data_IF_121735535038
#
_entry.id   IF_121735535038
#
_cell.length_a   1.000
_cell.length_b   1.000
_cell.length_c   1.000
_cell.angle_alpha   90.00
_cell.angle_beta   90.00
_cell.angle_gamma   90.00
#
_symmetry.space_group_name_H-M   'P 1'
#
loop_
_entity.id
_entity.type
_entity.pdbx_description
1 polymer ?
#
# COMPACT_ATOMS: atom_id res chain seq x y z
N UNK A 1 51.86 -3.09 -63.70
CA UNK A 1 52.54 -2.76 -62.61
C UNK A 1 51.99 -1.42 -62.16
N UNK A 2 51.11 -1.44 -60.90
CA UNK A 2 51.80 -1.31 -59.57
C UNK A 2 52.17 0.29 -59.21
N UNK A 3 51.28 1.03 -58.51
CA UNK A 3 50.17 0.26 -57.71
C UNK A 3 49.86 1.55 -56.20
N UNK A 4 49.07 1.70 -55.77
CA UNK A 4 49.02 2.60 -54.81
C UNK A 4 48.27 2.12 -53.46
N UNK A 5 48.64 1.89 -52.47
CA UNK A 5 48.56 0.86 -51.25
C UNK A 5 47.24 1.81 -50.25
N UNK A 6 46.23 0.97 -50.26
CA UNK A 6 45.86 0.98 -48.59
C UNK A 6 45.39 1.84 -47.77
N UNK A 7 44.70 1.98 -47.03
CA UNK A 7 43.22 1.19 -46.56
C UNK A 7 42.87 1.96 -45.20
N UNK A 8 41.78 1.53 -44.79
CA UNK A 8 39.98 1.49 -44.87
C UNK A 8 39.48 2.30 -44.36
N UNK A 9 38.25 2.27 -44.73
CA UNK A 9 36.54 2.50 -44.28
C UNK A 9 36.67 1.97 -43.07
N UNK A 10 35.57 2.41 -42.29
CA UNK A 10 34.62 1.96 -40.95
C UNK A 10 33.96 2.88 -39.97
N UNK A 11 32.99 3.77 -40.28
CA UNK A 11 31.72 3.70 -39.43
C UNK A 11 30.40 3.67 -40.32
N UNK A 12 29.35 2.65 -40.13
CA UNK A 12 28.12 2.94 -41.02
C UNK A 12 27.44 3.87 -39.72
N UNK A 13 26.68 4.78 -40.40
CA UNK A 13 25.52 5.36 -39.64
C UNK A 13 24.43 4.43 -39.31
N UNK A 14 24.09 4.11 -38.27
CA UNK A 14 22.53 3.03 -38.13
C UNK A 14 21.32 4.48 -38.27
N UNK A 15 20.63 4.55 -39.52
CA UNK A 15 19.62 4.75 -39.67
C UNK A 15 18.50 3.69 -39.83
N UNK A 16 18.00 3.43 -38.46
CA UNK A 16 16.80 2.57 -38.66
C UNK A 16 15.45 2.86 -38.01
N UNK A 17 14.74 3.84 -38.66
CA UNK A 17 13.14 4.42 -38.37
C UNK A 17 12.47 2.94 -38.13
N UNK A 18 12.56 2.15 -37.08
CA UNK A 18 11.15 1.06 -36.87
C UNK A 18 9.89 1.57 -36.89
N UNK A 19 9.15 1.43 -37.91
CA UNK A 19 7.40 1.63 -37.67
C UNK A 19 7.29 1.17 -36.59
N UNK A 20 5.90 0.85 -35.84
CA UNK A 20 5.21 0.33 -34.67
C UNK A 20 4.95 -0.64 -35.11
N UNK A 21 4.70 -1.80 -34.64
CA UNK A 21 4.47 -2.89 -34.64
C UNK A 21 2.85 -3.12 -35.08
N UNK A 22 2.01 -3.03 -36.16
CA UNK A 22 0.24 -3.07 -36.10
C UNK A 22 -0.07 -4.14 -35.89
N UNK A 23 -0.88 -4.57 -34.65
CA UNK A 23 -1.86 -5.77 -34.24
C UNK A 23 -2.79 -5.99 -35.27
N UNK A 24 -2.82 -7.30 -35.40
CA UNK A 24 -4.09 -7.21 -36.05
C UNK A 24 -5.56 -7.41 -35.55
N UNK A 25 -6.04 -7.01 -36.68
CA UNK A 25 -7.90 -6.77 -36.22
C UNK A 25 -8.17 -8.04 -35.35
N UNK A 26 -8.91 -8.44 -34.14
CA UNK A 26 -9.49 -9.14 -33.73
C UNK A 26 -9.76 -8.65 -32.13
N UNK A 27 -10.60 -7.45 -32.12
CA UNK A 27 -11.80 -7.13 -30.86
C UNK A 27 -11.15 -7.43 -29.43
N UNK A 28 -11.04 -6.62 -28.89
CA UNK A 28 -10.78 -6.33 -27.35
C UNK A 28 -9.95 -5.14 -27.07
N UNK A 29 -9.79 -4.34 -27.64
CA UNK A 29 -8.61 -2.68 -27.86
C UNK A 29 -9.55 -2.07 -27.18
N UNK A 30 -10.13 -1.67 -26.45
CA UNK A 30 -10.85 -0.33 -25.75
C UNK A 30 -12.34 0.05 -24.65
N UNK A 31 -11.88 -2.17 -23.89
CA UNK A 31 -12.67 -1.99 -22.72
C UNK A 31 -12.45 -2.13 -21.34
N UNK A 32 -11.65 -0.85 -20.65
CA UNK A 32 -11.65 -1.14 -19.47
C UNK A 32 -12.24 0.12 -18.69
N UNK A 33 -13.23 -0.57 -17.43
CA UNK A 33 -13.70 0.03 -16.87
C UNK A 33 -15.10 0.95 -17.22
N UNK A 34 -15.74 1.65 -16.41
CA UNK A 34 -16.75 2.53 -16.79
C UNK A 34 -16.65 3.94 -16.72
N UNK A 35 -16.91 4.89 -17.49
CA UNK A 35 -16.76 6.36 -17.04
C UNK A 35 -18.45 6.76 -16.63
N UNK A 36 -17.68 7.30 -15.84
CA UNK A 36 -19.27 7.92 -15.04
C UNK A 36 -19.76 8.96 -15.94
N UNK A 37 -21.03 8.88 -15.84
CA UNK A 37 -22.29 9.48 -16.54
C UNK A 37 -23.18 10.59 -16.52
N UNK A 38 -23.25 10.84 -14.81
CA UNK A 38 -23.92 12.52 -14.54
C UNK A 38 -22.88 12.56 -12.57
N UNK A 39 -23.63 13.94 -12.58
CA UNK A 39 -22.92 14.26 -11.85
C UNK A 39 -22.96 13.78 -10.09
N UNK A 40 -23.89 12.43 -10.30
CA UNK A 40 -24.77 11.68 -9.13
C UNK A 40 -22.89 10.98 -8.74
N UNK A 41 -23.02 10.18 -10.03
CA UNK A 41 -21.64 9.44 -9.94
C UNK A 41 -20.35 9.92 -10.21
N UNK A 42 -20.44 10.92 -10.17
CA UNK A 42 -19.29 11.84 -10.17
C UNK A 42 -18.56 12.15 -8.34
N UNK A 43 -19.82 12.37 -7.96
CA UNK A 43 -19.76 12.68 -6.72
C UNK A 43 -19.24 11.48 -5.81
N UNK A 44 -20.29 10.74 -5.98
CA UNK A 44 -20.31 8.82 -5.49
C UNK A 44 -18.51 8.84 -6.27
N UNK A 45 -17.61 9.09 -7.11
CA UNK A 45 -16.23 8.60 -7.37
C UNK A 45 -15.30 9.22 -6.65
N UNK A 46 -15.70 10.61 -5.93
CA UNK A 46 -15.05 11.44 -5.63
C UNK A 46 -15.06 11.04 -4.00
N UNK A 47 -16.14 10.33 -3.45
CA UNK A 47 -15.90 10.07 -1.90
C UNK A 47 -15.08 9.22 -1.56
N UNK A 48 -14.71 7.87 -2.62
CA UNK A 48 -13.56 7.31 -2.53
C UNK A 48 -12.36 6.67 -3.36
N UNK A 49 -12.20 7.77 -4.18
CA UNK A 49 -11.21 8.30 -5.13
C UNK A 49 -10.06 9.07 -3.91
N UNK A 50 -8.82 8.87 -4.58
CA UNK A 50 -7.99 10.11 -3.60
C UNK A 50 -8.23 11.58 -4.33
N UNK A 51 -7.66 12.32 -3.76
CA UNK A 51 -8.39 13.79 -3.98
C UNK A 51 -7.22 14.29 -5.43
N UNK A 52 -7.82 15.01 -6.22
CA UNK A 52 -7.53 15.33 -7.78
C UNK A 52 -5.90 16.43 -7.28
N UNK A 53 -5.83 16.85 -6.69
CA UNK A 53 -4.86 18.01 -6.24
C UNK A 53 -3.79 17.01 -5.66
N UNK A 54 -3.49 15.47 -5.48
CA UNK A 54 -2.77 14.57 -5.16
C UNK A 54 -1.91 15.06 -6.73
N UNK A 55 -2.10 15.12 -7.86
CA UNK A 55 -2.21 15.21 -9.05
C UNK A 55 -1.10 16.43 -9.54
N UNK A 56 -1.93 17.85 -8.50
CA UNK A 56 -1.16 18.85 -8.58
C UNK A 56 0.39 19.36 -8.20
N UNK A 57 1.21 19.61 -9.36
CA UNK A 57 2.42 19.97 -8.33
C UNK A 57 2.68 21.40 -7.62
N UNK A 58 1.19 22.03 -8.12
CA UNK A 58 1.70 23.29 -7.38
C UNK A 58 0.98 23.31 -6.21
N UNK A 59 0.26 21.84 -5.86
CA UNK A 59 -0.54 22.31 -4.50
C UNK A 59 0.56 21.08 -3.49
N UNK A 60 1.21 19.58 -4.21
CA UNK A 60 1.89 19.57 -3.52
C UNK A 60 3.43 18.81 -3.91
N UNK A 61 4.47 18.75 -3.39
CA UNK A 61 5.36 18.13 -3.95
C UNK A 61 5.94 16.34 -4.20
N UNK A 62 4.47 15.92 -3.62
CA UNK A 62 4.48 14.52 -3.83
C UNK A 62 3.51 14.25 -4.28
N UNK A 63 3.59 14.37 -5.80
CA UNK A 63 2.51 14.18 -7.36
C UNK A 63 2.50 12.72 -7.41
N UNK A 64 1.50 12.24 -7.27
CA UNK A 64 1.20 10.69 -7.77
C UNK A 64 1.83 10.63 -9.41
N UNK A 65 1.65 9.86 -9.83
CA UNK A 65 1.80 9.04 -10.88
C UNK A 65 0.38 9.19 -11.74
N UNK A 66 0.06 9.58 -12.65
CA UNK A 66 -1.21 9.69 -13.77
C UNK A 66 -1.44 7.80 -14.43
N UNK A 67 -2.13 7.12 -13.91
CA UNK A 67 -2.70 5.81 -14.68
C UNK A 67 -4.32 6.01 -15.21
N UNK A 68 -3.70 5.13 -16.75
CA UNK A 68 -4.87 5.21 -17.10
C UNK A 68 -5.25 3.82 -17.09
N UNK A 69 -6.66 3.04 -17.36
CA UNK A 69 -6.95 1.68 -17.16
C UNK A 69 -6.70 1.06 -18.70
N UNK A 70 -5.67 0.15 -18.73
CA UNK A 70 -5.53 -0.69 -20.12
C UNK A 70 -4.25 -0.01 -20.21
N UNK A 71 -3.49 0.55 -19.38
CA UNK A 71 -1.66 0.98 -19.88
C UNK A 71 -1.10 0.11 -19.21
N UNK A 72 0.12 -0.06 -20.63
CA UNK A 72 0.56 -1.26 -20.61
C UNK A 72 2.63 -0.56 -19.84
N UNK A 73 2.44 -0.55 -18.43
CA UNK A 73 3.73 0.00 -18.12
C UNK A 73 4.51 -0.87 -18.09
N UNK A 74 6.11 -0.50 -18.64
CA UNK A 74 7.57 -1.21 -18.92
C UNK A 74 7.38 -1.93 -20.41
N UNK A 75 6.38 -2.02 -20.52
CA UNK A 75 5.47 -2.50 -21.58
C UNK A 75 5.33 -4.48 -21.30
N UNK A 76 5.11 -4.80 -19.64
CA UNK A 76 5.43 -5.57 -19.27
C UNK A 76 3.81 -6.09 -18.37
N UNK A 77 3.42 -4.76 -17.67
CA UNK A 77 2.35 -4.70 -16.51
C UNK A 77 1.28 -3.80 -17.53
N UNK A 78 0.44 -4.73 -18.09
CA UNK A 78 -0.98 -4.25 -18.35
C UNK A 78 -1.85 -4.05 -17.14
N UNK A 79 -2.14 -2.46 -16.84
CA UNK A 79 -3.12 -2.01 -15.73
C UNK A 79 -4.54 -2.27 -15.94
N UNK A 80 -5.14 -3.46 -14.72
CA UNK A 80 -6.77 -3.27 -14.84
C UNK A 80 -7.46 -2.82 -13.97
N UNK A 81 -7.34 -3.21 -12.26
CA UNK A 81 -8.05 -2.67 -11.45
C UNK A 81 -7.37 -1.85 -10.52
N UNK A 82 -7.54 -0.70 -9.91
CA UNK A 82 -7.17 -0.23 -8.86
C UNK A 82 -7.30 -0.78 -7.47
N UNK A 83 -6.33 -1.07 -6.57
CA UNK A 83 -6.21 -1.12 -5.45
C UNK A 83 -6.43 -0.59 -4.24
N UNK A 84 -6.28 1.10 -4.40
CA UNK A 84 -6.14 1.37 -3.13
C UNK A 84 -4.77 3.01 -3.95
N UNK A 85 -5.04 3.69 -2.58
CA UNK A 85 -4.16 4.84 -2.33
C UNK A 85 -3.73 5.33 -1.05
N UNK A 86 -2.86 5.65 -0.44
CA UNK A 86 -2.16 6.60 0.46
C UNK A 86 -0.89 6.42 0.71
N UNK A 87 -0.15 7.21 1.55
CA UNK A 87 1.25 7.36 1.90
C UNK A 87 1.55 7.84 0.91
N UNK A 88 1.29 8.65 -0.27
CA UNK A 88 2.53 8.83 -1.41
C UNK A 88 2.62 8.08 -2.56
N UNK A 89 1.48 6.91 -2.90
CA UNK A 89 1.67 6.15 -3.95
C UNK A 89 0.08 5.67 -4.22
N UNK A 90 -0.15 4.88 -5.35
CA UNK A 90 -1.20 4.44 -5.81
C UNK A 90 -0.96 2.55 -5.71
N UNK A 91 -1.83 1.64 -5.17
CA UNK A 91 -1.67 0.25 -5.84
C UNK A 91 -2.71 -0.01 -7.07
N UNK A 92 -2.07 -0.92 -7.86
CA UNK A 92 -2.98 -1.40 -9.06
C UNK A 92 -2.46 -2.91 -9.33
N UNK A 93 -3.53 -3.70 -9.50
CA UNK A 93 -3.97 -4.96 -10.29
C UNK A 93 -3.54 -4.68 -11.16
N UNK A 94 -2.15 -5.48 -11.87
CA UNK A 94 -1.81 -5.23 -13.62
C UNK A 94 -1.65 -6.90 -13.91
N UNK A 95 -1.73 -7.16 -14.91
CA UNK A 95 -1.24 -8.63 -15.35
C UNK A 95 0.46 -8.21 -15.52
N UNK A 96 0.79 -9.11 -15.12
CA UNK A 96 2.17 -9.55 -16.00
C UNK A 96 2.58 -10.53 -17.35
N UNK A 97 3.21 -9.69 -18.29
CA UNK A 97 2.79 -11.07 -19.71
C UNK A 97 3.90 -11.98 -19.54
N UNK A 98 5.10 -11.18 -18.87
CA UNK A 98 6.33 -12.19 -18.64
C UNK A 98 5.65 -13.36 -17.69
N UNK A 99 5.56 -13.14 -16.61
CA UNK A 99 5.09 -14.44 -15.63
C UNK A 99 3.82 -14.71 -16.25
N UNK A 100 3.01 -14.34 -16.56
CA UNK A 100 1.44 -14.59 -17.30
C UNK A 100 0.94 -14.73 -15.88
N UNK A 101 1.03 -13.87 -14.62
CA UNK A 101 0.66 -14.02 -13.17
C UNK A 101 0.43 -12.48 -12.90
N UNK A 102 -1.29 -12.45 -12.22
CA UNK A 102 -1.46 -10.90 -11.66
C UNK A 102 -0.76 -10.70 -10.02
N UNK A 103 -0.20 -9.31 -10.61
CA UNK A 103 0.77 -8.75 -9.97
C UNK A 103 -0.41 -7.44 -9.19
N UNK A 104 0.23 -6.87 -7.87
CA UNK A 104 0.02 -5.22 -7.34
C UNK A 104 1.47 -4.71 -7.57
N UNK A 105 0.95 -3.84 -8.49
CA UNK A 105 2.08 -2.22 -8.70
C UNK A 105 1.92 -1.24 -7.75
N UNK A 106 2.56 -1.11 -7.22
CA UNK A 106 2.82 0.15 -5.79
C UNK A 106 3.31 0.95 -7.14
N UNK A 107 2.91 2.40 -7.19
CA UNK A 107 3.52 3.75 -7.81
C UNK A 107 3.40 4.67 -6.98
N UNK A 108 4.90 4.79 -6.95
CA UNK A 108 5.31 5.68 -5.77
C UNK A 108 5.18 7.21 -6.79
N UNK A 109 5.18 8.40 -6.09
CA UNK A 109 5.47 9.76 -6.36
C UNK A 109 6.75 9.85 -6.94
N UNK A 110 7.72 8.95 -6.72
CA UNK A 110 8.68 9.34 -7.07
C UNK A 110 9.32 8.37 -8.51
N UNK A 111 7.94 8.10 -8.86
CA UNK A 111 7.57 7.13 -10.05
C UNK A 111 8.79 5.94 -10.18
N UNK A 112 9.16 5.58 -8.92
CA UNK A 112 8.90 4.19 -8.73
C UNK A 112 8.82 3.21 -9.02
N UNK A 113 8.67 1.96 -9.58
CA UNK A 113 7.17 1.02 -9.17
C UNK A 113 7.33 -0.01 -8.78
N UNK A 114 7.16 -0.71 -7.80
CA UNK A 114 7.39 -1.76 -6.90
C UNK A 114 6.66 -2.65 -7.06
N UNK A 115 7.05 -4.16 -7.62
CA UNK A 115 5.95 -5.30 -7.59
C UNK A 115 5.65 -6.10 -6.77
N UNK A 116 4.46 -6.25 -6.53
CA UNK A 116 4.30 -7.17 -5.40
C UNK A 116 3.30 -8.11 -5.40
N UNK A 117 3.06 -9.96 -4.90
CA UNK A 117 2.63 -10.61 -4.93
C UNK A 117 0.86 -9.53 -5.18
N UNK A 118 -0.18 -10.42 -5.58
CA UNK A 118 -1.28 -9.77 -5.43
C UNK A 118 -2.04 -10.06 -4.18
N UNK A 119 -2.36 -9.54 -3.73
CA UNK A 119 -3.05 -10.25 -2.15
C UNK A 119 -4.44 -9.30 -1.83
N UNK A 120 -5.30 -9.96 -0.87
CA UNK A 120 -6.37 -9.96 -0.85
C UNK A 120 -6.87 -8.39 -0.01
N UNK A 121 -8.04 -7.93 0.56
CA UNK A 121 -8.38 -6.82 1.62
C UNK A 121 -7.58 -7.04 2.48
N UNK A 122 -7.24 -5.83 3.46
CA UNK A 122 -6.75 -5.26 4.46
C UNK A 122 -7.59 -6.12 5.34
N UNK A 123 -6.98 -5.77 6.76
CA UNK A 123 -8.17 -6.23 8.23
C UNK A 123 -8.53 -4.88 8.00
N UNK A 124 -10.42 -5.10 8.47
CA UNK A 124 -11.40 -4.15 8.52
C UNK A 124 -12.26 -4.94 9.38
N UNK A 125 -13.11 -4.21 10.53
CA UNK A 125 -13.50 -4.45 11.75
C UNK A 125 -15.47 -5.36 10.69
N UNK A 126 -15.39 -4.85 9.64
CA UNK A 126 -16.51 -5.59 9.10
C UNK A 126 -16.42 -6.85 8.30
N UNK A 127 -15.57 -7.10 7.97
CA UNK A 127 -14.42 -8.54 7.62
C UNK A 127 -14.66 -9.26 8.83
N UNK A 128 -14.30 -8.73 9.97
CA UNK A 128 -13.77 -9.58 11.39
C UNK A 128 -15.33 -9.45 12.02
N UNK A 129 -16.16 -9.08 11.95
CA UNK A 129 -17.66 -9.04 12.71
C UNK A 129 -18.60 -11.20 12.62
N UNK A 130 -18.37 -11.17 11.27
CA UNK A 130 -18.81 -12.25 10.46
C UNK A 130 -17.91 -13.33 10.71
N UNK A 131 -16.71 -13.37 10.67
CA UNK A 131 -15.77 -14.28 10.92
C UNK A 131 -15.62 -14.93 11.87
N UNK A 132 -15.30 -16.21 11.66
CA UNK A 132 -15.11 -17.62 12.47
C UNK A 132 -13.90 -17.09 13.93
N UNK A 133 -14.21 -17.67 14.70
CA UNK A 133 -12.90 -17.50 15.77
C UNK A 133 -11.10 -18.13 15.71
N UNK A 134 -11.90 -19.31 14.51
CA UNK A 134 -10.58 -20.21 14.50
C UNK A 134 -9.89 -19.35 13.36
N UNK A 135 -11.04 -18.84 12.27
CA UNK A 135 -9.95 -18.55 10.99
C UNK A 135 -9.13 -17.04 11.76
N UNK A 136 -9.63 -16.04 12.49
CA UNK A 136 -9.31 -14.77 13.34
C UNK A 136 -8.13 -15.43 13.89
N UNK A 137 -8.13 -16.72 14.64
CA UNK A 137 -6.97 -16.94 15.63
C UNK A 137 -5.49 -17.33 14.50
N UNK A 138 -6.15 -18.11 13.41
CA UNK A 138 -5.21 -18.66 12.69
C UNK A 138 -4.46 -17.33 12.14
N UNK A 139 -5.00 -16.34 11.58
CA UNK A 139 -4.80 -14.65 11.14
C UNK A 139 -3.60 -14.51 12.36
N UNK A 140 -4.15 -14.22 13.51
CA UNK A 140 -3.25 -13.91 14.71
C UNK A 140 -1.98 -14.97 14.51
N UNK A 141 -1.89 -15.97 14.21
CA UNK A 141 -1.04 -16.85 14.27
C UNK A 141 0.04 -16.39 13.55
N UNK A 142 -0.08 -16.32 12.58
CA UNK A 142 0.38 -15.87 11.29
C UNK A 142 1.15 -15.04 11.26
N UNK A 143 0.58 -13.85 11.91
CA UNK A 143 0.93 -12.18 11.92
C UNK A 143 2.16 -12.02 13.22
N UNK A 144 1.95 -13.08 14.27
CA UNK A 144 2.92 -13.56 15.25
C UNK A 144 4.31 -13.95 14.86
N UNK A 145 3.95 -15.37 13.73
CA UNK A 145 5.16 -15.48 13.19
C UNK A 145 5.84 -14.63 12.31
N UNK A 146 5.03 -13.99 11.44
CA UNK A 146 5.60 -12.60 10.70
C UNK A 146 6.16 -11.73 11.30
N UNK A 147 6.39 -11.65 12.64
CA UNK A 147 6.97 -10.62 13.70
C UNK A 147 7.98 -11.24 14.04
N UNK A 148 7.84 -12.48 14.00
CA UNK A 148 9.56 -13.30 14.96
C UNK A 148 10.46 -13.42 13.48
N UNK A 149 9.89 -13.35 12.64
CA UNK A 149 10.72 -13.71 11.65
C UNK A 149 11.20 -12.18 11.46
N UNK A 150 10.65 -10.44 10.96
CA UNK A 150 11.05 -9.70 11.87
C UNK A 150 12.50 -9.56 12.67
N UNK A 151 12.04 -9.67 13.75
CA UNK A 151 13.09 -9.75 14.92
C UNK A 151 14.23 -10.98 15.01
N UNK A 152 14.26 -11.73 13.82
CA UNK A 152 15.35 -12.71 13.68
C UNK A 152 16.16 -12.17 12.50
N UNK A 153 15.71 -11.37 11.55
CA UNK A 153 16.54 -10.46 10.60
C UNK A 153 17.05 -9.49 11.29
N UNK A 154 16.80 -9.04 12.59
CA UNK A 154 17.20 -7.48 13.26
C UNK A 154 16.61 -6.61 12.70
N UNK A 155 15.23 -6.53 12.22
CA UNK A 155 14.23 -5.49 11.77
C UNK A 155 13.57 -5.75 12.73
N UNK A 156 13.08 -4.37 13.20
CA UNK A 156 12.08 -3.44 13.92
C UNK A 156 11.27 -1.95 13.59
N UNK A 157 10.61 -2.42 13.91
CA UNK A 157 9.66 -0.86 13.81
C UNK A 157 10.28 0.13 14.73
N UNK A 158 10.82 1.75 13.99
CA UNK A 158 10.61 2.52 15.00
C UNK A 158 9.74 3.02 16.00
N UNK A 159 8.75 2.96 15.27
CA UNK A 159 7.27 3.93 15.31
C UNK A 159 6.36 2.23 15.02
N UNK A 160 5.53 2.21 16.06
CA UNK A 160 4.38 1.24 16.28
C UNK A 160 3.48 1.06 15.23
N UNK A 161 3.71 1.91 14.28
CA UNK A 161 2.97 2.17 12.83
C UNK A 161 3.28 1.59 11.43
N UNK A 162 4.06 0.67 11.75
CA UNK A 162 3.78 -0.37 10.23
C UNK A 162 3.12 -1.76 10.73
N UNK A 163 2.83 -1.90 12.02
CA UNK A 163 2.31 -2.99 12.25
C UNK A 163 0.54 -2.52 12.81
N UNK A 164 0.08 -1.80 11.61
CA UNK A 164 -1.24 -1.50 11.71
C UNK A 164 -2.43 -2.42 10.89
N UNK A 165 -3.92 -2.20 11.22
CA UNK A 165 -5.01 -2.66 9.84
C UNK A 165 -4.75 -2.66 9.01
N UNK A 166 -4.27 -1.72 7.98
CA UNK A 166 -4.13 -1.51 6.45
C UNK A 166 -2.88 -2.41 5.98
N UNK A 167 -1.73 -2.38 6.75
CA UNK A 167 -0.68 -3.16 6.44
C UNK A 167 -0.72 -4.80 6.92
N UNK A 168 -1.97 -5.16 7.38
CA UNK A 168 -2.14 -6.48 7.56
C UNK A 168 -3.25 -6.71 6.72
N UNK A 169 -3.05 -7.99 5.84
CA UNK A 169 -3.70 -8.06 5.17
C UNK A 169 -4.15 -9.89 4.68
N UNK A 170 -5.17 -9.69 4.13
CA UNK A 170 -5.24 -11.43 3.40
C UNK A 170 -4.85 -12.05 2.49
N UNK A 171 -4.68 -13.21 2.08
CA UNK A 171 -4.76 -13.62 0.96
C UNK A 171 -5.77 -13.74 0.25
N UNK A 172 -5.53 -13.95 -1.71
CA UNK A 172 -6.78 -13.95 -2.10
C UNK A 172 -6.20 -15.13 -3.33
N UNK A 173 -7.21 -15.27 -3.81
CA UNK A 173 -7.52 -16.41 -5.02
C UNK A 173 -6.52 -15.91 -6.41
N UNK A 174 -5.84 -16.42 -7.04
CA UNK A 174 -5.39 -16.33 -8.16
C UNK A 174 -6.60 -16.14 -9.21
N UNK A 175 -6.29 -14.60 -10.10
CA UNK A 175 -6.89 -14.22 -10.58
C UNK A 175 -6.50 -14.62 -12.56
N UNK A 176 -5.36 -15.36 -12.52
CA UNK A 176 -4.64 -14.53 -13.57
C UNK A 176 -5.03 -15.73 -15.04
N UNK A 177 -5.81 -16.61 -14.48
CA UNK A 177 -6.14 -17.70 -15.72
C UNK A 177 -7.75 -17.21 -16.06
N UNK A 178 -8.43 -15.87 -15.32
CA UNK A 178 -9.44 -15.78 -16.04
C UNK A 178 -9.28 -14.95 -16.84
N UNK A 179 -10.08 -14.90 -18.37
CA UNK A 179 -10.66 -13.75 -18.96
C UNK A 179 -10.89 -12.22 -17.95
N UNK A 180 -10.28 -11.26 -19.31
CA UNK A 180 -10.85 -10.05 -18.62
C UNK A 180 -12.03 -9.87 -18.15
N UNK A 181 -13.13 -10.29 -19.10
CA UNK A 181 -14.76 -10.40 -18.81
C UNK A 181 -15.30 -10.70 -17.71
N UNK A 182 -14.57 -12.39 -17.16
CA UNK A 182 -14.90 -12.78 -16.32
C UNK A 182 -13.89 -12.13 -14.57
N UNK A 183 -12.77 -11.80 -15.12
CA UNK A 183 -12.16 -10.81 -13.73
C UNK A 183 -13.49 -9.67 -13.40
N UNK A 184 -13.54 -8.90 -14.49
CA UNK A 184 -14.68 -7.92 -14.80
C UNK A 184 -16.31 -8.61 -13.38
N UNK A 185 -16.42 -9.83 -14.02
CA UNK A 185 -17.54 -10.84 -13.19
C UNK A 185 -17.09 -10.98 -11.94
N UNK A 186 -16.46 -11.18 -11.28
CA UNK A 186 -15.67 -11.56 -10.49
C UNK A 186 -15.58 -10.06 -9.45
N UNK A 187 -14.94 -8.89 -10.15
CA UNK A 187 -14.44 -8.01 -9.02
C UNK A 187 -15.18 -6.76 -9.24
N UNK A 188 -16.33 -6.47 -10.54
CA UNK A 188 -16.88 -5.61 -10.70
C UNK A 188 -16.02 -4.55 -11.61
N UNK A 189 -16.24 -3.74 -12.68
CA UNK A 189 -16.04 -3.10 -13.44
C UNK A 189 -15.64 -2.09 -13.18
N UNK A 190 -14.64 -1.10 -12.51
CA UNK A 190 -14.01 0.00 -12.23
C UNK A 190 -14.78 1.10 -12.80
N UNK A 191 -15.69 2.36 -12.33
CA UNK A 191 -16.08 3.56 -12.23
C UNK A 191 -14.40 4.41 -12.12
N UNK A 192 -14.65 5.18 -13.72
CA UNK A 192 -13.76 6.30 -13.57
C UNK A 192 -13.83 7.45 -14.25
N UNK A 193 -13.01 8.42 -14.14
CA UNK A 193 -13.32 9.34 -14.86
C UNK A 193 -11.90 10.45 -15.17
N UNK A 194 -11.55 11.08 -16.18
CA UNK A 194 -10.66 11.73 -16.50
C UNK A 194 -9.66 12.52 -15.16
N UNK A 195 -8.52 12.89 -14.69
CA UNK A 195 -8.24 13.87 -13.69
C UNK A 195 -8.73 15.09 -14.13
N UNK A 196 -9.34 15.61 -13.61
CA UNK A 196 -9.70 17.25 -14.20
C UNK A 196 -8.51 18.08 -13.54
N UNK A 197 -8.39 18.87 -14.72
CA UNK A 197 -8.20 20.47 -14.30
C UNK A 197 -6.76 20.57 -13.63
N UNK A 198 -5.63 19.78 -13.97
CA UNK A 198 -4.21 19.59 -13.66
C UNK A 198 -3.48 19.80 -14.28
N UNK A 199 -2.50 20.89 -14.90
CA UNK A 199 -0.89 20.70 -16.02
C UNK A 199 -0.16 19.13 -15.87
N UNK A 200 -0.77 18.07 -15.83
CA UNK A 200 -0.69 17.24 -16.06
C UNK A 200 1.06 16.83 -17.29
N UNK A 201 1.70 15.97 -16.87
CA UNK A 201 2.59 15.79 -18.10
C UNK A 201 2.57 14.52 -18.88
N UNK A 202 1.16 13.93 -18.15
CA UNK A 202 0.71 13.34 -19.25
C UNK A 202 -0.89 12.81 -18.75
N UNK A 203 -1.91 12.02 -19.21
CA UNK A 203 -3.35 12.44 -19.04
C UNK A 203 -3.40 10.79 -18.04
N UNK A 204 -4.04 10.74 -17.20
CA UNK A 204 -4.59 9.88 -16.35
C UNK A 204 -5.65 9.75 -15.63
N UNK A 205 -6.46 8.67 -14.92
CA UNK A 205 -8.06 8.50 -14.45
C UNK A 205 -7.82 8.64 -12.79
N UNK A 206 -8.76 9.23 -12.28
CA UNK A 206 -9.37 8.27 -10.85
C UNK A 206 -10.01 7.35 -11.34
N UNK A 207 -9.76 6.43 -10.27
CA UNK A 207 -10.60 4.81 -10.91
C UNK A 207 -10.67 4.59 -9.13
N UNK A 208 -12.42 4.04 -9.37
CA UNK A 208 -12.40 3.79 -7.87
C UNK A 208 -11.91 2.29 -7.11
N UNK A 209 -11.32 2.22 -5.88
CA UNK A 209 -10.42 1.25 -5.88
C UNK A 209 -11.40 -0.12 -5.28
N UNK A 210 -11.44 -0.94 -6.23
CA UNK A 210 -12.02 -2.47 -5.81
C UNK A 210 -12.37 -2.43 -4.27
N UNK A 211 -13.33 -3.15 -4.11
CA UNK A 211 -13.78 -4.02 -3.08
C UNK A 211 -13.85 -5.33 -3.35
N UNK A 212 -12.66 -5.70 -2.34
CA UNK A 212 -12.45 -7.13 -3.16
C UNK A 212 -13.58 -8.09 -2.36
N UNK A 213 -14.22 -9.48 -2.89
CA UNK A 213 -15.14 -9.99 -2.75
C UNK A 213 -14.64 -11.30 -1.37
N UNK A 214 -15.80 -11.50 -0.47
CA UNK A 214 -14.83 -12.43 0.44
C UNK A 214 -14.56 -13.79 -0.05
N UNK A 215 -15.41 -14.00 -1.16
CA UNK A 215 -15.58 -15.65 -1.83
C UNK A 215 -13.61 -15.71 -2.59
N UNK A 216 -13.09 -14.38 -2.84
CA UNK A 216 -12.19 -14.66 -3.06
C UNK A 216 -10.61 -14.30 -2.20
N UNK A 217 -11.07 -14.13 -0.80
CA UNK A 217 -9.86 -14.41 0.05
C UNK A 217 -10.20 -15.58 0.10
N UNK A 218 -8.88 -15.83 0.61
CA UNK A 218 -7.71 -17.41 1.73
C UNK A 218 -7.49 -16.82 2.73
N UNK A 219 -7.53 -17.87 3.97
CA UNK A 219 -6.98 -17.85 5.02
C UNK A 219 -5.60 -17.74 5.23
N UNK A 220 -4.73 -17.38 4.24
CA UNK A 220 -3.42 -16.97 4.62
C UNK A 220 -3.38 -15.39 4.61
N UNK A 221 -2.57 -15.23 6.07
CA UNK A 221 -2.49 -13.76 6.63
C UNK A 221 -1.27 -12.94 6.58
N UNK A 222 -0.69 -11.91 6.02
CA UNK A 222 0.37 -11.38 5.51
C UNK A 222 0.64 -9.81 6.65
N UNK A 223 1.68 -9.63 6.75
CA UNK A 223 2.31 -8.34 7.25
C UNK A 223 2.68 -7.75 5.99
N UNK A 224 2.43 -6.67 5.42
CA UNK A 224 2.48 -5.93 4.43
C UNK A 224 3.25 -4.31 4.91
N UNK A 225 3.81 -3.56 3.70
CA UNK A 225 4.75 -2.18 4.28
C UNK A 225 5.91 -2.38 4.98
N UNK A 226 6.89 -2.40 4.54
CA UNK A 226 8.60 -2.72 5.18
C UNK A 226 8.60 -1.16 5.46
N UNK A 227 8.13 0.30 4.58
CA UNK A 227 8.88 1.60 4.68
C UNK A 227 9.14 1.96 5.41
N UNK A 228 9.46 1.41 6.79
CA UNK A 228 9.75 2.29 7.56
C UNK A 228 10.08 1.15 8.59
N UNK A 229 10.38 -0.02 8.37
CA UNK A 229 11.53 -0.94 9.16
C UNK A 229 12.63 -0.58 8.78
N UNK A 230 13.41 -0.69 10.07
CA UNK A 230 15.06 -0.24 10.20
C UNK A 230 15.79 -1.49 10.84
N UNK A 231 16.83 -1.72 10.67
CA UNK A 231 18.34 -2.50 11.35
C UNK A 231 18.28 -2.46 12.49
N UNK A 232 18.02 -3.36 13.36
CA UNK A 232 19.37 -3.24 14.90
C UNK A 232 20.56 -2.48 14.82
N UNK A 233 20.65 -1.36 15.25
CA UNK A 233 22.33 -0.61 15.34
C UNK A 233 22.38 0.41 14.28
N UNK A 234 21.28 1.01 13.22
CA UNK A 234 21.15 2.23 12.48
C UNK A 234 21.07 3.13 13.40
N UNK A 235 21.74 4.53 13.79
CA UNK A 235 22.04 5.40 14.31
C UNK A 235 20.74 6.41 14.01
N UNK A 236 20.14 6.66 12.65
CA UNK A 236 19.64 7.30 12.46
C UNK A 236 18.26 7.27 12.21
N UNK A 237 17.62 7.18 13.53
CA UNK A 237 16.15 7.77 13.44
C UNK A 237 15.03 8.45 12.62
N UNK A 238 14.94 8.04 11.62
CA UNK A 238 14.20 9.30 10.75
C UNK A 238 13.29 10.01 11.85
N UNK A 239 13.17 11.87 10.75
CA UNK A 239 12.33 12.36 11.69
C UNK A 239 10.83 12.29 11.18
N UNK A 240 10.17 12.01 12.13
CA UNK A 240 8.49 11.86 11.76
C UNK A 240 7.92 11.81 12.81
N UNK A 241 6.82 11.85 12.58
CA UNK A 241 5.39 11.98 14.00
C UNK A 241 4.81 10.21 13.65
N UNK A 242 4.56 9.50 14.51
CA UNK A 242 3.99 8.74 14.86
C UNK A 242 2.20 8.67 14.50
N UNK A 243 1.71 8.35 13.70
CA UNK A 243 0.39 8.75 14.03
C UNK A 243 -0.38 8.48 15.32
N UNK A 244 -1.03 9.55 15.95
CA UNK A 244 -1.34 9.97 17.14
C UNK A 244 -2.52 8.81 18.04
N UNK A 245 -2.66 7.62 17.19
CA UNK A 245 -3.49 6.78 17.30
C UNK A 245 -3.28 5.56 18.42
N UNK A 246 -1.83 5.15 18.08
CA UNK A 246 -1.46 4.09 18.31
C UNK A 246 -0.19 4.04 18.98
N UNK A 247 0.39 5.21 18.99
CA UNK A 247 2.20 5.78 19.29
C UNK A 247 2.08 5.33 20.70
N UNK A 248 2.98 4.00 21.31
CA UNK A 248 2.99 3.60 22.31
C UNK A 248 4.25 4.24 22.85
N UNK A 249 4.30 4.19 24.44
CA UNK A 249 5.53 5.23 25.35
C UNK A 249 7.08 4.81 24.60
N UNK A 250 7.24 4.52 24.17
CA UNK A 250 8.84 4.20 23.49
C UNK A 250 9.84 5.53 23.18
N UNK A 251 8.90 5.96 22.18
CA UNK A 251 9.41 7.06 21.03
C UNK A 251 9.10 8.62 21.88
N UNK A 252 8.37 8.22 23.02
CA UNK A 252 6.87 9.52 23.41
C UNK A 252 7.86 9.79 24.57
N UNK A 253 8.82 8.78 25.25
CA UNK A 253 9.89 8.93 26.36
C UNK A 253 11.44 8.84 26.38
N UNK A 254 11.85 9.39 25.23
CA UNK A 254 13.31 9.10 24.59
C UNK A 254 13.72 7.28 24.65
N UNK A 255 13.06 6.73 24.70
CA UNK A 255 13.48 5.02 24.55
C UNK A 255 14.06 4.69 23.50
N UNK A 256 15.26 4.29 23.70
CA UNK A 256 15.30 3.32 22.12
C UNK A 256 14.51 2.28 21.67
N UNK A 257 13.93 2.83 20.35
CA UNK A 257 12.97 1.57 19.76
C UNK A 257 13.85 -0.10 19.87
N UNK A 258 12.58 -0.70 20.15
CA UNK A 258 13.10 -2.54 20.76
C UNK A 258 11.71 -3.19 19.87
N UNK A 259 12.58 -4.64 19.84
CA UNK A 259 11.58 -5.54 19.68
C UNK A 259 9.98 -5.25 20.40
N UNK A 260 10.38 -4.88 21.62
CA UNK A 260 9.15 -4.42 21.91
C UNK A 260 7.31 -3.82 21.92
N UNK A 261 8.31 -2.90 20.67
CA UNK A 261 7.25 -1.72 19.56
C UNK A 261 6.41 -2.94 18.75
N UNK A 262 6.98 -3.88 18.43
CA UNK A 262 6.81 -4.67 17.20
C UNK A 262 5.60 -5.58 18.04
N UNK A 263 5.99 -6.27 19.05
CA UNK A 263 4.99 -7.24 20.46
C UNK A 263 3.93 -6.48 20.77
N UNK A 264 3.77 -4.70 21.02
CA UNK A 264 2.78 -4.10 21.52
C UNK A 264 2.25 -3.91 20.63
N UNK A 265 2.66 -3.55 19.43
CA UNK A 265 1.76 -3.25 18.15
C UNK A 265 0.85 -4.37 17.58
N UNK A 266 1.78 -5.53 17.77
CA UNK A 266 0.96 -7.34 17.35
C UNK A 266 -0.30 -6.87 18.46
N UNK A 267 -0.32 -6.73 19.39
CA UNK A 267 -1.58 -7.33 20.98
C UNK A 267 -2.34 -6.21 20.70
N UNK A 268 -2.02 -5.05 19.73
CA UNK A 268 -3.56 -4.17 19.81
C UNK A 268 -4.17 -4.92 18.32
N UNK A 269 -3.08 -5.50 17.18
CA UNK A 269 -4.32 -5.89 15.92
C UNK A 269 -4.76 -7.45 16.64
N UNK A 270 -3.92 -8.13 17.78
CA UNK A 270 -4.45 -9.31 18.20
C UNK A 270 -5.52 -9.00 18.73
N UNK A 271 -5.92 -7.98 19.81
CA UNK A 271 -6.96 -7.55 20.00
C UNK A 271 -8.07 -7.07 19.48
N UNK A 272 -7.70 -6.54 17.73
CA UNK A 272 -8.90 -6.13 17.55
C UNK A 272 -9.46 -7.25 16.13
N UNK A 273 -8.33 -8.31 16.27
CA UNK A 273 -8.63 -9.78 15.87
C UNK A 273 -9.70 -10.60 17.09
N UNK A 274 -9.34 -10.30 18.12
CA UNK A 274 -9.92 -11.21 18.95
C UNK A 274 -11.21 -10.64 19.44
N UNK A 275 -11.50 -9.61 19.77
CA UNK A 275 -12.58 -8.65 19.95
C UNK A 275 -13.65 -8.41 18.99
N UNK A 276 -12.85 -8.28 17.58
CA UNK A 276 -13.87 -7.43 16.50
C UNK A 276 -14.06 -5.66 16.56
N UNK A 277 -12.58 -5.29 17.66
CA UNK A 277 -12.94 -4.14 17.74
C UNK A 277 -11.65 -3.46 17.97
N UNK A 278 -11.05 -2.38 18.10
CA UNK A 278 -10.00 -2.15 18.68
C UNK A 278 -9.83 -1.92 19.90
N UNK A 279 -8.72 -2.41 20.56
CA UNK A 279 -8.99 -2.88 22.06
C UNK A 279 -8.67 -1.34 22.45
N UNK A 280 -7.54 -0.48 22.09
CA UNK A 280 -7.54 0.83 22.98
C UNK A 280 -7.96 1.34 21.70
N UNK A 281 -8.82 2.44 22.05
CA UNK A 281 -9.20 3.68 21.38
C UNK A 281 -8.40 5.51 21.31
N UNK A 282 -7.63 5.04 22.20
CA UNK A 282 -7.23 6.57 22.81
C UNK A 282 -6.17 5.61 24.24
N UNK A 283 -4.81 6.94 24.53
CA UNK A 283 -4.00 6.58 25.27
C UNK A 283 -4.20 6.52 27.17
N UNK A 284 -5.56 7.20 26.84
CA UNK A 284 -6.35 7.41 28.48
C UNK A 284 -6.87 5.87 28.35
N UNK A 285 -7.91 5.20 27.57
CA UNK A 285 -8.40 3.90 27.47
C UNK A 285 -7.25 2.84 27.65
N UNK A 286 -6.07 3.42 26.98
CA UNK A 286 -5.04 2.73 27.29
C UNK A 286 -4.44 2.02 29.12
N UNK A 287 -4.45 3.25 29.39
CA UNK A 287 -3.86 3.62 31.10
C UNK A 287 -4.94 2.88 31.95
N UNK A 288 -6.59 3.02 31.83
CA UNK A 288 -7.47 2.86 32.17
C UNK A 288 -7.36 0.78 31.94
N UNK A 289 -7.43 0.74 31.39
CA UNK A 289 -7.29 -0.95 30.93
C UNK A 289 -6.18 -1.38 31.57
N UNK A 290 -4.77 -1.14 31.54
CA UNK A 290 -3.81 -2.05 31.56
C UNK A 290 -2.94 -1.22 32.98
N UNK A 291 -3.75 -0.05 33.68
CA UNK A 291 -3.28 0.55 35.01
C UNK A 291 -2.21 2.00 34.51
N UNK A 292 -1.41 2.45 35.81
CA UNK A 292 -0.54 3.23 35.56
C UNK A 292 -0.12 3.14 34.65
N UNK A 293 1.09 4.08 34.16
CA UNK A 293 2.53 3.89 33.68
C UNK A 293 3.40 3.39 34.25
N UNK A 294 4.70 2.98 34.36
CA UNK A 294 6.31 2.64 35.38
C UNK A 294 6.20 4.30 36.03
N UNK A 295 6.51 4.32 36.95
CA UNK A 295 7.52 5.37 37.66
C UNK A 295 8.78 5.46 36.83
N UNK A 296 9.41 4.76 36.77
CA UNK A 296 10.34 5.35 35.87
C UNK A 296 10.51 6.07 34.48
N UNK A 297 9.32 5.85 34.07
CA UNK A 297 9.12 6.77 32.67
C UNK A 297 8.83 8.45 32.42
N UNK A 298 8.78 8.90 34.28
CA UNK A 298 8.06 10.21 34.35
C UNK A 298 9.21 11.18 34.14
N UNK A 299 8.71 11.81 33.20
CA UNK A 299 9.83 12.96 32.71
C UNK A 299 10.31 12.97 31.44
N UNK A 300 10.61 11.61 31.22
CA UNK A 300 11.01 11.02 29.96
C UNK A 300 10.13 11.81 28.47
N UNK A 301 9.34 12.37 28.52
CA UNK A 301 8.60 12.64 27.25
C UNK A 301 9.18 13.68 26.51
N UNK A 302 9.01 13.37 25.48
CA UNK A 302 9.28 14.54 24.05
C UNK A 302 8.86 15.42 23.80
N UNK A 303 7.20 16.05 24.43
CA UNK A 303 6.26 17.34 24.29
C UNK A 303 5.86 17.28 25.70
N UNK A 304 6.48 18.32 26.58
CA UNK A 304 5.87 18.98 27.64
C UNK A 304 5.15 19.97 27.72
N UNK A 305 4.30 20.03 26.40
CA UNK A 305 3.27 21.22 26.29
C UNK A 305 1.82 20.53 25.83
N UNK A 306 2.03 19.23 25.74
CA UNK A 306 0.15 18.47 25.74
C UNK A 306 0.10 18.06 27.03
N UNK A 307 -1.52 17.87 27.51
CA UNK A 307 -1.68 17.75 28.97
C UNK A 307 -1.50 16.40 29.40
N UNK A 308 -0.34 15.86 28.89
CA UNK A 308 0.19 14.31 29.64
C UNK A 308 0.48 14.43 30.96
N UNK A 309 0.45 15.89 31.88
CA UNK A 309 0.29 15.85 33.48
C UNK A 309 -0.47 15.04 34.25
N UNK A 310 -1.90 15.03 33.57
CA UNK A 310 -2.82 14.14 34.49
C UNK A 310 -2.68 13.10 34.65
N UNK A 311 -1.48 12.25 33.56
CA UNK A 311 -2.01 10.78 33.73
C UNK A 311 -1.41 10.19 34.86
N UNK A 312 -0.37 10.42 35.36
CA UNK A 312 0.35 9.58 36.47
C UNK A 312 -0.64 10.07 37.51
N UNK A 313 -1.53 10.42 38.25
CA UNK A 313 -2.04 10.77 39.58
C UNK A 313 -3.68 10.75 39.34
N UNK A 314 -4.35 9.35 38.52
CA UNK A 314 -5.51 9.12 38.34
C UNK A 314 -5.97 8.12 39.29
N UNK A 315 -5.03 8.22 40.47
CA UNK A 315 -5.77 7.42 41.50
C UNK A 315 -5.59 8.57 43.10
#
# INVERSE_FOLDING_TARGET
MAGNENLPSGIPAMTKTAAAPQCSKGDDTADFGDFVRNEDEELDLEEVVEPWYNYDIKETSHVFHPICLGEVLNGRYLVGNKMGSGGGSTVWMAHDFQETKDVALKVMASREVLVFPLMGPCLNWVILRDMPMATRMSAARQLLEAVEIYTKLGLYTVYSTDLNERNCMWGMAPLHNLSRSAKYEALGRPPRQIIPLVDLWKQGELVRPVELPENLRTDEFYLSNFGLAMKLGNPIIPKGYPPTDFCFPDPLHKMKPSFACDMLSYMVIFGAIYLRFPPFRSWRYLIKCLGPLPEQWKGLYNHPQQNFYRTWTLF
#
